data_IF_687822995947
#
_entry.id   IF_687822995947
#
_cell.length_a   1.000
_cell.length_b   1.000
_cell.length_c   1.000
_cell.angle_alpha   90.00
_cell.angle_beta   90.00
_cell.angle_gamma   90.00
#
_symmetry.space_group_name_H-M   'P 1'
#
loop_
_entity.id
_entity.type
_entity.pdbx_description
1 polymer ?
#
# COMPACT_ATOMS: atom_id res chain seq x y z
N UNK A 1 -4.76 -5.14 17.56
CA UNK A 1 -3.89 -6.08 18.12
C UNK A 1 -3.24 -6.94 16.11
N UNK A 2 -2.09 -6.16 16.44
CA UNK A 2 -1.05 -7.10 15.61
C UNK A 2 -1.66 -8.94 15.27
N UNK A 3 -1.38 -9.37 14.37
CA UNK A 3 -1.38 -10.71 14.33
C UNK A 3 0.28 -11.22 13.61
N UNK A 4 0.91 -12.56 14.15
CA UNK A 4 2.00 -12.90 14.17
C UNK A 4 1.85 -13.28 13.03
N UNK A 5 3.52 -13.61 12.47
CA UNK A 5 3.38 -14.17 10.96
C UNK A 5 3.43 -15.73 11.19
N UNK A 6 3.66 -16.30 12.08
CA UNK A 6 3.05 -17.90 11.91
C UNK A 6 1.67 -18.25 11.88
N UNK A 7 0.95 -17.18 12.74
CA UNK A 7 -0.35 -17.40 12.92
C UNK A 7 -0.87 -16.96 11.64
N UNK A 8 -0.50 -16.24 10.47
CA UNK A 8 -0.83 -15.70 8.95
C UNK A 8 -0.52 -17.10 8.32
N UNK A 9 0.49 -17.67 8.22
CA UNK A 9 1.18 -18.89 7.33
C UNK A 9 0.31 -19.75 8.09
N UNK A 10 -0.14 -19.99 9.05
CA UNK A 10 -0.79 -21.16 9.43
C UNK A 10 -2.31 -21.22 9.45
N UNK A 11 -2.84 -19.96 8.89
CA UNK A 11 -4.82 -19.65 8.74
C UNK A 11 -4.74 -19.88 7.08
N UNK A 12 -5.79 -19.79 6.92
CA UNK A 12 -6.06 -19.76 5.30
C UNK A 12 -6.17 -18.47 4.98
N UNK A 13 -5.92 -18.40 3.32
CA UNK A 13 -5.56 -17.03 2.74
C UNK A 13 -7.01 -16.36 2.80
N UNK A 14 -8.18 -16.76 3.21
CA UNK A 14 -9.62 -16.12 3.13
C UNK A 14 -9.86 -15.46 4.71
N UNK A 15 -9.09 -16.07 5.89
CA UNK A 15 -9.07 -15.53 7.17
C UNK A 15 -8.44 -14.00 6.67
N UNK A 16 -6.82 -13.92 6.07
CA UNK A 16 -6.29 -12.94 5.84
C UNK A 16 -7.21 -12.07 4.99
N UNK A 17 -7.82 -12.28 4.14
CA UNK A 17 -8.38 -11.38 3.25
C UNK A 17 -9.39 -11.15 4.16
N UNK A 18 -10.19 -11.29 5.23
CA UNK A 18 -11.24 -10.69 6.12
C UNK A 18 -10.96 -10.15 7.03
N UNK A 19 -9.45 -10.21 7.34
CA UNK A 19 -9.10 -9.30 8.22
C UNK A 19 -8.46 -8.14 7.73
N UNK A 20 -7.68 -8.08 6.36
CA UNK A 20 -7.75 -6.82 5.75
C UNK A 20 -9.37 -5.82 5.35
N UNK A 21 -10.00 -6.40 4.94
CA UNK A 21 -11.12 -6.27 4.20
C UNK A 21 -12.24 -5.33 5.58
N UNK A 22 -11.99 -6.40 6.89
CA UNK A 22 -12.87 -5.66 8.54
C UNK A 22 -11.79 -4.28 8.66
N UNK A 23 -10.17 -4.31 8.26
CA UNK A 23 -9.74 -3.24 8.49
C UNK A 23 -10.26 -2.05 7.92
N UNK A 24 -10.19 -1.99 6.46
CA UNK A 24 -10.30 -1.10 5.54
C UNK A 24 -11.72 -0.44 5.88
N UNK A 25 -12.93 -1.61 5.74
CA UNK A 25 -14.58 -0.94 6.14
C UNK A 25 -14.76 0.02 7.59
N UNK A 26 -13.59 -0.85 8.15
CA UNK A 26 -13.28 0.39 9.78
C UNK A 26 -13.34 1.87 9.68
N UNK A 27 -12.63 1.96 8.21
CA UNK A 27 -12.26 3.36 7.86
C UNK A 27 -13.66 4.15 7.78
N UNK A 28 -14.19 4.48 7.89
CA UNK A 28 -15.63 5.20 7.77
C UNK A 28 -15.50 6.53 7.79
N UNK A 29 -16.65 7.03 7.92
CA UNK A 29 -16.35 8.56 7.85
C UNK A 29 -16.17 9.20 9.93
N UNK A 30 -16.21 8.67 10.51
CA UNK A 30 -16.31 8.82 11.76
C UNK A 30 -15.09 8.29 12.55
N UNK A 31 -14.20 7.52 11.96
CA UNK A 31 -12.97 7.04 12.11
C UNK A 31 -12.12 7.93 11.39
N UNK A 32 -12.51 8.54 10.13
CA UNK A 32 -11.45 9.46 9.43
C UNK A 32 -11.41 11.11 10.15
N UNK A 33 -12.58 11.36 10.67
CA UNK A 33 -12.94 12.64 11.26
C UNK A 33 -12.26 12.17 12.61
N UNK A 34 -11.90 11.48 13.67
CA UNK A 34 -11.55 11.09 14.92
C UNK A 34 -9.69 11.03 15.00
N UNK A 35 -9.94 10.32 13.29
CA UNK A 35 -8.06 10.26 13.19
C UNK A 35 -7.69 12.03 12.85
N UNK A 36 -8.01 13.01 12.07
CA UNK A 36 -8.37 14.04 11.94
C UNK A 36 -7.75 14.70 13.33
N UNK A 37 -8.69 14.49 14.29
CA UNK A 37 -9.07 15.24 15.57
C UNK A 37 -7.76 14.62 16.12
N UNK A 38 -7.29 13.46 15.88
CA UNK A 38 -5.95 13.22 16.71
C UNK A 38 -4.72 13.80 16.40
N UNK A 39 -5.10 13.87 14.81
CA UNK A 39 -3.79 14.51 14.36
C UNK A 39 -3.37 15.89 14.82
N UNK A 40 -4.51 16.44 15.23
CA UNK A 40 -4.23 18.21 15.50
C UNK A 40 -3.67 18.23 17.25
N UNK A 41 -4.17 17.68 17.80
CA UNK A 41 -3.23 17.16 19.07
C UNK A 41 -2.29 16.60 19.12
N UNK A 42 -1.29 16.13 18.08
CA UNK A 42 -0.02 15.43 18.58
C UNK A 42 1.08 16.64 17.76
N UNK A 43 0.56 17.83 17.38
CA UNK A 43 1.52 18.84 17.21
C UNK A 43 2.80 18.52 15.86
N UNK A 44 3.45 17.90 16.23
CA UNK A 44 4.66 17.43 15.09
C UNK A 44 4.26 16.41 15.11
N UNK A 45 3.40 16.28 13.60
CA UNK A 45 2.88 15.34 12.97
C UNK A 45 3.82 14.88 12.02
N UNK A 46 5.14 15.40 11.46
CA UNK A 46 6.28 15.21 10.61
C UNK A 46 7.57 14.30 11.36
N UNK A 47 7.59 14.30 12.75
CA UNK A 47 8.44 13.79 13.06
C UNK A 47 7.74 12.72 13.63
N UNK A 48 6.39 12.37 14.56
CA UNK A 48 6.01 11.51 15.25
C UNK A 48 5.13 10.17 14.69
N UNK A 49 4.22 10.91 13.46
CA UNK A 49 3.85 9.84 12.61
C UNK A 49 4.19 9.30 11.13
N UNK A 50 4.92 10.43 10.40
CA UNK A 50 5.47 10.22 8.84
C UNK A 50 6.24 8.94 9.24
N UNK A 51 6.10 7.81 8.30
CA UNK A 51 6.14 6.43 8.36
C UNK A 51 7.20 6.69 7.34
N UNK A 52 8.41 6.59 7.43
CA UNK A 52 10.15 6.46 6.72
C UNK A 52 10.08 5.23 6.50
N UNK A 53 11.39 5.14 5.63
CA UNK A 53 11.98 3.67 5.14
C UNK A 53 12.19 2.82 5.87
N UNK A 54 12.11 3.11 7.62
CA UNK A 54 12.20 1.82 8.30
C UNK A 54 11.00 1.64 8.94
N UNK A 55 9.93 1.73 8.58
CA UNK A 55 8.72 1.72 9.28
C UNK A 55 7.78 0.43 8.46
N UNK A 56 8.33 0.14 7.10
CA UNK A 56 8.31 -1.21 6.60
C UNK A 56 8.61 -2.28 6.28
N UNK A 57 10.10 -1.95 7.33
CA UNK A 57 10.58 -2.94 7.82
C UNK A 57 10.68 -4.42 8.06
N UNK A 58 10.99 -5.65 7.83
CA UNK A 58 10.78 -7.02 8.36
C UNK A 58 10.30 -6.34 10.15
N UNK A 59 9.23 -6.94 10.65
CA UNK A 59 8.63 -8.12 9.76
C UNK A 59 7.25 -6.98 9.17
N UNK A 60 7.00 -5.99 8.95
CA UNK A 60 5.98 -4.89 8.34
C UNK A 60 5.81 -5.11 6.91
N UNK A 61 4.94 -5.10 6.27
CA UNK A 61 4.59 -4.88 5.00
C UNK A 61 3.94 -3.56 4.46
N UNK A 62 4.31 -2.27 3.68
CA UNK A 62 3.20 -1.41 3.43
C UNK A 62 2.71 -1.58 1.94
N UNK A 63 1.69 -1.86 1.29
CA UNK A 63 1.02 -2.36 0.40
C UNK A 63 0.45 -0.97 0.04
N UNK A 64 0.78 -0.34 -1.43
CA UNK A 64 0.00 1.03 -1.91
C UNK A 64 -0.25 0.36 -3.10
N UNK A 65 -1.89 0.82 -3.66
CA UNK A 65 -2.39 0.06 -4.48
C UNK A 65 -2.57 1.41 -5.80
N UNK A 66 -2.30 1.07 -7.00
CA UNK A 66 -2.32 2.30 -8.34
C UNK A 66 -3.19 1.60 -9.30
N UNK A 67 -3.95 1.04 -9.12
CA UNK A 67 -5.38 0.11 -9.70
C UNK A 67 -6.02 1.08 -10.37
N UNK A 68 -6.44 1.99 -9.68
CA UNK A 68 -7.43 2.71 -9.59
C UNK A 68 -7.60 4.26 -10.30
N UNK A 69 -5.93 4.61 -10.00
CA UNK A 69 -5.16 5.79 -10.30
C UNK A 69 -5.63 5.82 -12.09
N UNK A 70 -6.09 6.79 -12.54
CA UNK A 70 -5.86 6.91 -14.43
C UNK A 70 -4.37 7.67 -14.82
N UNK A 71 -3.61 6.63 -14.52
CA UNK A 71 -1.75 7.02 -14.75
C UNK A 71 -1.70 6.80 -16.44
N UNK A 72 -2.56 5.83 -16.81
CA UNK A 72 -1.80 5.32 -17.79
C UNK A 72 -3.04 6.17 -19.03
N UNK A 73 -4.18 6.27 -18.73
CA UNK A 73 -5.11 6.93 -19.29
C UNK A 73 -5.32 8.15 -19.60
N UNK A 74 -4.66 9.48 -18.57
CA UNK A 74 -4.74 10.75 -18.62
C UNK A 74 -3.32 10.85 -18.90
N UNK A 75 -2.40 10.22 -18.96
CA UNK A 75 -0.78 10.70 -19.70
C UNK A 75 -0.27 10.64 -20.94
N UNK A 76 -1.19 11.25 -21.82
CA UNK A 76 -1.23 11.56 -23.17
C UNK A 76 -1.01 12.94 -23.57
N UNK A 77 -0.07 13.54 -23.20
CA UNK A 77 0.29 14.73 -24.39
C UNK A 77 0.43 14.13 -25.37
N UNK A 78 -0.34 13.90 -26.33
CA UNK A 78 -0.32 14.10 -27.87
C UNK A 78 0.49 12.53 -28.12
N UNK A 79 0.27 11.87 -28.13
CA UNK A 79 0.57 10.17 -29.02
C UNK A 79 1.49 9.42 -28.25
N UNK A 80 2.20 9.54 -27.39
CA UNK A 80 2.68 8.31 -26.10
C UNK A 80 1.89 8.22 -25.12
N UNK A 81 1.53 6.90 -25.13
CA UNK A 81 1.26 6.28 -23.89
C UNK A 81 2.52 5.95 -23.11
N UNK A 82 2.47 5.89 -21.74
CA UNK A 82 3.86 5.34 -21.35
C UNK A 82 3.80 3.94 -21.20
N UNK A 83 4.74 3.51 -21.55
CA UNK A 83 5.46 2.05 -21.57
C UNK A 83 5.40 1.02 -20.10
N UNK A 84 5.91 1.83 -18.77
CA UNK A 84 6.08 1.70 -17.66
C UNK A 84 5.98 2.81 -16.51
N UNK A 85 4.67 2.61 -15.91
CA UNK A 85 4.96 2.75 -14.82
C UNK A 85 5.49 2.70 -13.48
N UNK A 86 6.32 3.28 -12.79
CA UNK A 86 7.08 2.33 -11.47
C UNK A 86 7.61 3.30 -10.63
N UNK A 87 7.20 3.06 -9.59
CA UNK A 87 8.22 4.08 -8.27
C UNK A 87 9.58 3.85 -8.35
N UNK A 88 10.18 5.64 -8.53
CA UNK A 88 11.71 5.68 -8.83
C UNK A 88 12.56 4.94 -7.49
N UNK A 89 12.03 4.55 -6.11
CA UNK A 89 12.62 3.66 -4.95
C UNK A 89 11.80 2.55 -4.63
N UNK A 90 12.29 1.90 -4.27
CA UNK A 90 11.59 0.53 -3.47
C UNK A 90 12.26 0.17 -2.22
N UNK A 91 11.85 0.63 -0.82
CA UNK A 91 12.85 0.07 0.89
C UNK A 91 12.27 -1.26 0.50
N UNK A 92 12.65 -1.60 1.64
CA UNK A 92 12.20 -3.03 2.03
C UNK A 92 11.49 -3.01 2.31
N UNK A 93 10.01 -4.08 2.60
CA UNK A 93 9.07 -4.28 2.65
C UNK A 93 7.99 -2.79 2.31
N UNK A 94 8.03 -2.68 1.19
CA UNK A 94 6.83 -1.81 0.29
C UNK A 94 6.95 -2.48 -0.95
N UNK A 95 5.67 -2.59 -1.23
CA UNK A 95 5.40 -3.07 -2.33
C UNK A 95 3.90 -1.96 -3.63
N UNK A 96 4.03 -2.05 -4.00
CA UNK A 96 3.62 -1.24 -5.48
C UNK A 96 2.38 -2.18 -6.31
N UNK A 97 1.39 -2.06 -6.53
CA UNK A 97 0.20 -2.72 -7.60
C UNK A 97 -0.67 -1.87 -8.22
N UNK A 98 -0.11 -2.09 -9.37
CA UNK A 98 -0.74 -1.18 -10.63
C UNK A 98 -1.51 -1.74 -11.87
N UNK A 99 -2.47 -1.74 -12.84
CA UNK A 99 -2.80 -2.35 -13.90
C UNK A 99 -1.72 -2.09 -15.35
N UNK A 100 -1.91 -3.16 -15.60
CA UNK A 100 -0.99 -3.55 -16.52
C UNK A 100 -1.62 -2.91 -17.86
N UNK A 101 -0.15 -1.38 -18.74
CA UNK A 101 -0.47 -1.38 -19.72
C UNK A 101 -0.88 -2.02 -20.77
N UNK A 102 -1.13 -3.25 -21.17
CA UNK A 102 -1.76 -4.37 -21.83
C UNK A 102 -3.17 -4.16 -21.89
N UNK A 103 -3.76 -3.36 -20.92
CA UNK A 103 -5.62 -3.55 -20.89
C UNK A 103 -6.20 -4.86 -20.35
N UNK A 104 -5.51 -6.36 -20.43
CA UNK A 104 -5.66 -7.70 -20.98
C UNK A 104 -6.67 -7.64 -19.33
N UNK A 105 -6.63 -7.36 -18.33
CA UNK A 105 -7.47 -7.19 -16.89
C UNK A 105 -6.33 -7.74 -15.39
N UNK A 106 -4.31 -7.89 -16.08
CA UNK A 106 -3.33 -8.31 -15.40
C UNK A 106 -3.40 -7.07 -14.49
N UNK A 107 -2.42 -7.40 -13.54
CA UNK A 107 -1.37 -6.53 -12.34
C UNK A 107 -0.15 -6.64 -12.27
N UNK A 108 0.39 -5.93 -12.55
CA UNK A 108 1.87 -5.93 -11.98
C UNK A 108 2.06 -5.29 -10.26
N UNK A 109 2.99 -5.92 -9.93
CA UNK A 109 3.54 -5.71 -8.52
C UNK A 109 4.93 -5.34 -8.65
N UNK A 110 5.40 -4.39 -7.87
CA UNK A 110 6.98 -3.88 -7.73
C UNK A 110 7.17 -4.09 -6.21
N UNK A 111 7.75 -4.75 -5.21
CA UNK A 111 8.47 -5.44 -4.47
C UNK A 111 9.81 -5.08 -4.00
N UNK A 112 9.93 -4.29 -2.90
CA UNK A 112 11.68 -4.04 -2.07
C UNK A 112 11.78 -4.95 -1.06
N UNK A 113 12.41 -5.93 -1.13
CA UNK A 113 12.66 -7.29 0.13
C UNK A 113 14.47 -7.11 -0.13
N UNK A 114 14.86 -7.48 1.15
CA UNK A 114 16.13 -7.74 1.47
C UNK A 114 16.72 -8.91 0.40
N UNK A 115 17.81 -8.88 -0.03
CA UNK A 115 18.36 -10.05 -1.10
C UNK A 115 18.53 -11.52 -0.33
N UNK A 116 18.32 -11.96 1.08
CA UNK A 116 18.14 -12.98 1.96
C UNK A 116 16.91 -13.00 2.22
N UNK A 117 15.82 -12.97 1.78
CA UNK A 117 15.05 -13.24 2.05
C UNK A 117 14.01 -14.58 1.10
#
# INVERSE_FOLDING_TARGET
MGVLAGDLVSESLLHTVERIDRAIVKMDDNYLRSAMDRLEEIGDILTTITRGPNTCRNPNLNVVSWTRLPFFMKLTLDEAKPLLLRPARTFEGTAYLYSSPANDGSFLLAIGLEADH
#
